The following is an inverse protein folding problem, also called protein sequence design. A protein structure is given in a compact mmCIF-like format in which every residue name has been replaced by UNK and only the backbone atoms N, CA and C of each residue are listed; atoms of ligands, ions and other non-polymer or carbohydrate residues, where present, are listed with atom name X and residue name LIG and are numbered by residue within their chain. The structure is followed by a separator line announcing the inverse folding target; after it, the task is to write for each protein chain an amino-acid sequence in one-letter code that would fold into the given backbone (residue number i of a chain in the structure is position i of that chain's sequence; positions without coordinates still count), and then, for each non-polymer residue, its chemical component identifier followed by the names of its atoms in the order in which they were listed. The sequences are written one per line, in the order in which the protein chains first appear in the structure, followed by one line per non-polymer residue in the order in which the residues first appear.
data_IF_412645408112
#
_entry.id   IF_412645408112
#
_cell.length_a   1.000
_cell.length_b   1.000
_cell.length_c   1.000
_cell.angle_alpha   90.00
_cell.angle_beta   90.00
_cell.angle_gamma   90.00
#
_symmetry.space_group_name_H-M   'P 1'
#
loop_
_entity.id
_entity.type
_entity.pdbx_description
1 polymer ?
#
# COMPACT_ATOMS: atom_id res chain seq x y z
N UNK A 1 -34.28 -20.07 25.47
CA UNK A 1 -33.46 -19.78 26.31
C UNK A 1 -32.07 -20.03 26.09
N UNK A 2 -31.33 -19.23 25.00
CA UNK A 2 -30.28 -19.01 24.61
C UNK A 2 -29.24 -19.35 25.72
N UNK A 3 -28.32 -20.29 25.44
CA UNK A 3 -27.04 -20.61 26.27
C UNK A 3 -26.27 -19.21 25.55
N UNK A 4 -26.22 -18.46 26.35
CA UNK A 4 -24.82 -17.52 26.26
C UNK A 4 -23.83 -18.42 26.42
N UNK A 5 -22.92 -19.20 25.98
CA UNK A 5 -21.49 -19.57 25.87
C UNK A 5 -20.50 -19.04 26.59
N UNK A 6 -20.40 -18.80 28.00
CA UNK A 6 -19.41 -18.17 28.27
C UNK A 6 -18.13 -17.69 27.75
N UNK A 7 -18.06 -16.56 27.16
CA UNK A 7 -16.78 -16.29 26.37
C UNK A 7 -15.37 -16.34 26.69
N UNK A 8 -15.04 -17.32 26.72
CA UNK A 8 -13.66 -17.81 26.99
C UNK A 8 -12.78 -16.44 26.58
N UNK A 9 -11.72 -15.90 28.14
CA UNK A 9 -11.11 -14.74 28.15
C UNK A 9 -9.57 -15.31 26.99
N UNK A 10 -9.47 -14.46 26.50
CA UNK A 10 -8.38 -14.99 25.28
C UNK A 10 -6.83 -15.34 25.79
N UNK A 11 -6.71 -15.03 27.05
CA UNK A 11 -5.45 -14.82 27.67
C UNK A 11 -5.71 -15.02 29.59
N UNK A 12 -5.10 -15.41 30.45
CA UNK A 12 -4.90 -15.75 31.38
C UNK A 12 -4.65 -14.50 32.16
N UNK A 13 -4.09 -13.19 31.10
CA UNK A 13 -4.31 -11.50 31.90
C UNK A 13 -5.02 -11.07 31.24
N UNK A 14 -6.17 -11.37 30.55
CA UNK A 14 -7.40 -10.70 30.09
C UNK A 14 -7.38 -9.78 29.43
N UNK A 15 -6.19 -9.62 28.69
CA UNK A 15 -5.64 -8.70 27.58
C UNK A 15 -5.53 -9.69 26.31
N UNK A 16 -5.71 -9.09 25.01
CA UNK A 16 -5.09 -10.04 24.01
C UNK A 16 -3.96 -9.58 23.27
N UNK A 17 -2.64 -10.45 23.39
CA UNK A 17 -1.44 -10.06 22.97
C UNK A 17 -1.17 -9.45 21.54
N UNK A 18 -0.21 -8.30 21.72
CA UNK A 18 -0.45 -7.55 20.49
C UNK A 18 0.40 -9.10 19.16
N UNK A 19 0.29 -8.65 17.79
CA UNK A 19 0.52 -9.49 16.88
C UNK A 19 1.83 -8.42 16.64
N UNK A 20 3.30 -9.36 16.71
CA UNK A 20 4.55 -8.85 16.29
C UNK A 20 4.88 -8.23 14.96
N UNK A 21 4.01 -8.43 13.96
CA UNK A 21 3.94 -8.03 12.69
C UNK A 21 3.40 -6.90 12.55
N UNK A 22 2.09 -6.50 13.35
CA UNK A 22 1.37 -5.61 13.57
C UNK A 22 2.52 -4.75 14.61
N UNK A 23 2.84 -4.77 15.77
CA UNK A 23 3.93 -3.85 16.42
C UNK A 23 5.00 -3.25 15.91
N UNK A 24 5.82 -4.44 15.02
CA UNK A 24 7.18 -3.75 13.96
C UNK A 24 7.00 -3.00 12.79
N UNK A 25 5.62 -3.42 12.40
CA UNK A 25 5.53 -2.53 11.18
C UNK A 25 4.64 -0.93 11.86
N UNK A 26 4.25 -0.53 12.65
CA UNK A 26 3.69 0.31 13.50
C UNK A 26 5.07 1.41 13.88
N UNK A 27 5.78 0.74 14.46
CA UNK A 27 7.21 1.21 15.22
C UNK A 27 8.26 1.33 14.13
N UNK A 28 8.37 1.17 13.28
CA UNK A 28 8.67 1.43 11.69
C UNK A 28 8.08 2.56 11.03
N UNK A 29 6.66 2.61 10.91
CA UNK A 29 5.68 3.57 10.12
C UNK A 29 6.24 4.97 10.95
N UNK A 30 6.16 4.69 12.58
CA UNK A 30 6.46 5.89 13.60
C UNK A 30 7.43 6.42 13.40
N UNK A 31 8.60 5.55 13.82
CA UNK A 31 10.15 5.98 13.33
C UNK A 31 10.69 7.08 12.46
N UNK A 32 10.36 6.48 11.17
CA UNK A 32 10.62 6.77 9.63
C UNK A 32 9.55 8.19 9.89
N UNK A 33 8.13 8.03 10.31
CA UNK A 33 7.16 9.34 9.75
C UNK A 33 7.08 10.13 10.51
N UNK A 34 7.63 10.42 11.80
CA UNK A 34 7.04 11.24 13.08
C UNK A 34 7.71 12.67 12.25
N UNK A 35 7.17 13.92 12.25
CA UNK A 35 7.34 15.05 11.81
C UNK A 35 7.20 15.02 10.18
N UNK A 36 6.87 14.23 9.41
CA UNK A 36 6.86 14.25 8.18
C UNK A 36 5.55 14.51 7.77
N UNK A 37 5.18 15.15 6.84
CA UNK A 37 3.52 15.63 6.07
C UNK A 37 3.37 14.70 4.66
N UNK A 38 2.21 14.25 4.00
CA UNK A 38 2.15 13.83 2.90
C UNK A 38 2.59 12.59 2.57
N UNK A 39 2.39 11.71 3.61
CA UNK A 39 2.69 9.95 3.49
C UNK A 39 1.84 9.26 2.97
N UNK A 40 2.36 8.29 1.97
CA UNK A 40 1.42 7.27 1.40
C UNK A 40 1.90 5.80 2.49
N UNK A 41 1.11 5.35 2.97
CA UNK A 41 1.15 3.94 3.24
C UNK A 41 0.75 3.04 2.61
N UNK A 42 1.12 2.30 1.61
CA UNK A 42 0.55 1.05 0.49
C UNK A 42 1.21 -0.22 1.43
N UNK A 43 0.60 -1.62 0.85
CA UNK A 43 1.57 -2.75 0.64
C UNK A 43 0.91 -3.01 -1.02
N UNK A 44 1.90 -3.60 -1.35
CA UNK A 44 2.07 -4.04 -2.68
C UNK A 44 2.24 -5.52 -2.79
N UNK A 45 1.28 -6.09 -3.34
CA UNK A 45 0.92 -7.31 -3.91
C UNK A 45 2.49 -7.76 -5.14
N UNK A 46 3.41 -9.14 -4.36
CA UNK A 46 4.41 -9.08 -5.09
C UNK A 46 5.20 -10.61 -4.87
N UNK A 47 6.04 -10.76 -5.72
CA UNK A 47 6.72 -11.95 -5.34
C UNK A 47 8.21 -11.43 -4.75
N UNK A 48 8.85 -12.12 -4.05
CA UNK A 48 10.13 -12.24 -3.51
C UNK A 48 11.84 -12.80 -4.07
N UNK A 49 12.03 -11.98 -4.93
CA UNK A 49 13.06 -12.62 -5.99
C UNK A 49 14.40 -13.09 -5.98
N UNK A 50 14.98 -13.57 -5.53
CA UNK A 50 16.44 -13.80 -5.32
C UNK A 50 17.20 -13.46 -6.28
N UNK A 51 18.27 -12.26 -6.19
CA UNK A 51 18.98 -11.69 -7.74
C UNK A 51 19.68 -12.79 -8.39
N UNK A 52 19.83 -13.77 -7.94
CA UNK A 52 21.03 -14.65 -8.20
C UNK A 52 20.28 -15.88 -9.58
N UNK A 53 19.16 -16.34 -8.59
CA UNK A 53 18.58 -17.63 -9.86
C UNK A 53 17.18 -17.10 -10.51
N UNK A 54 16.62 -15.62 -10.34
CA UNK A 54 15.72 -15.12 -11.27
C UNK A 54 14.23 -16.19 -10.42
N UNK A 55 13.80 -16.47 -9.24
CA UNK A 55 13.30 -17.26 -8.62
C UNK A 55 12.26 -16.73 -7.53
N UNK A 56 11.73 -16.89 -7.06
CA UNK A 56 10.85 -16.62 -5.96
C UNK A 56 11.77 -17.42 -4.68
N UNK A 57 12.13 -16.63 -3.73
CA UNK A 57 12.89 -17.16 -2.54
C UNK A 57 12.22 -18.29 -1.53
N UNK A 58 13.24 -19.54 -1.15
CA UNK A 58 12.54 -20.06 -0.11
C UNK A 58 13.28 -20.21 1.11
N UNK A 59 12.60 -19.91 2.18
CA UNK A 59 12.87 -19.60 3.19
C UNK A 59 12.68 -20.87 4.08
N UNK A 60 13.68 -21.20 5.48
CA UNK A 60 13.34 -22.69 6.27
C UNK A 60 12.27 -21.52 6.94
N UNK A 61 11.61 -21.40 7.14
CA UNK A 61 10.21 -20.64 7.49
C UNK A 61 8.74 -21.33 6.99
N UNK A 62 7.95 -20.91 8.10
CA UNK A 62 6.24 -22.30 7.71
C UNK A 62 5.50 -20.60 7.75
N UNK A 63 5.48 -19.93 8.11
CA UNK A 63 4.90 -18.34 8.52
C UNK A 63 5.35 -17.53 7.62
N UNK A 64 4.39 -16.25 7.59
CA UNK A 64 4.60 -15.14 7.09
C UNK A 64 5.67 -14.52 7.99
N UNK A 65 6.52 -13.58 7.30
CA UNK A 65 8.05 -13.28 8.00
C UNK A 65 8.37 -12.20 7.42
N UNK A 66 8.55 -11.32 7.81
CA UNK A 66 9.63 -10.02 7.70
C UNK A 66 11.13 -10.86 7.01
N UNK A 67 11.53 -9.79 5.79
CA UNK A 67 13.14 -10.24 5.32
C UNK A 67 13.20 -9.08 5.12
N UNK A 68 15.06 -9.33 5.61
CA UNK A 68 16.04 -8.03 4.56
C UNK A 68 16.02 -8.75 3.87
N UNK A 69 15.58 -7.96 2.56
CA UNK A 69 16.04 -8.10 1.60
C UNK A 69 17.56 -7.90 0.77
N UNK A 70 18.35 -6.89 1.83
CA UNK A 70 19.45 -6.15 1.15
C UNK A 70 20.65 -7.95 1.25
N UNK A 71 20.06 -8.00 2.73
CA UNK A 71 21.02 -9.42 3.32
C UNK A 71 21.08 -10.25 2.55
N UNK A 72 19.38 -10.71 2.27
CA UNK A 72 19.32 -11.96 1.30
C UNK A 72 19.70 -11.80 0.06
N UNK A 73 20.39 -10.68 -0.63
CA UNK A 73 20.08 -10.09 -1.80
C UNK A 73 19.29 -10.55 -2.83
N UNK A 74 17.91 -10.26 -2.48
CA UNK A 74 16.65 -10.26 -3.06
C UNK A 74 16.40 -8.89 -3.88
N UNK A 75 15.06 -8.83 -4.62
CA UNK A 75 14.45 -7.81 -5.33
C UNK A 75 12.92 -8.34 -4.96
N UNK A 76 11.93 -7.21 -4.46
CA UNK A 76 10.66 -7.16 -4.85
C UNK A 76 10.33 -6.96 -6.26
N UNK A 77 9.44 -8.19 -6.95
CA UNK A 77 8.75 -8.07 -8.05
C UNK A 77 7.02 -7.31 -7.67
N UNK A 78 6.26 -6.22 -8.08
CA UNK A 78 5.46 -5.70 -7.81
C UNK A 78 4.61 -6.15 -9.42
N UNK A 79 4.51 -7.60 -9.70
CA UNK A 79 3.30 -7.95 -11.07
C UNK A 79 2.88 -9.19 -10.82
N UNK A 80 1.69 -9.46 -11.83
CA UNK A 80 1.29 -11.10 -11.89
C UNK A 80 0.64 -11.31 -12.64
N UNK A 81 0.19 -12.64 -13.44
CA UNK A 81 0.08 -12.42 -14.45
C UNK A 81 -1.13 -12.09 -14.58
N UNK A 82 -1.65 -11.71 -16.22
CA UNK A 82 -3.20 -11.29 -16.47
C UNK A 82 -4.32 -12.34 -15.95
N UNK A 83 -4.61 -13.77 -15.68
CA UNK A 83 -5.14 -14.40 -14.97
C UNK A 83 -5.03 -14.13 -13.55
N UNK A 84 -4.16 -14.06 -12.70
CA UNK A 84 -4.69 -13.46 -11.51
C UNK A 84 -5.24 -12.09 -11.34
N UNK A 85 -5.00 -10.97 -11.96
CA UNK A 85 -5.25 -9.81 -12.74
C UNK A 85 -6.62 -9.80 -12.47
N UNK A 86 -7.31 -10.65 -13.89
CA UNK A 86 -8.50 -11.13 -14.06
C UNK A 86 -9.28 -11.38 -12.67
N UNK A 87 -8.92 -12.45 -11.84
CA UNK A 87 -9.34 -13.70 -11.24
C UNK A 87 -9.54 -12.43 -9.62
N UNK A 88 -8.41 -11.44 -9.43
CA UNK A 88 -9.11 -10.12 -8.43
C UNK A 88 -9.58 -9.07 -8.79
N UNK A 89 -9.96 -8.82 -9.84
CA UNK A 89 -11.10 -8.03 -10.42
C UNK A 89 -12.34 -8.42 -9.90
N UNK A 90 -12.51 -9.85 -10.46
CA UNK A 90 -13.88 -10.88 -10.26
C UNK A 90 -14.41 -10.69 -9.18
N UNK A 91 -13.07 -11.17 -8.30
CA UNK A 91 -13.37 -11.21 -6.34
C UNK A 91 -13.92 -9.80 -5.61
N UNK A 92 -12.57 -8.61 -6.39
CA UNK A 92 -13.61 -7.10 -5.84
C UNK A 92 -14.80 -6.64 -6.59
N UNK A 93 -15.28 -6.90 -7.70
CA UNK A 93 -16.60 -6.82 -8.06
C UNK A 93 -17.76 -7.70 -7.35
N UNK A 94 -17.41 -9.17 -7.13
CA UNK A 94 -18.14 -9.73 -6.04
C UNK A 94 -18.39 -8.76 -4.92
N UNK A 95 -17.53 -8.34 -4.24
CA UNK A 95 -17.25 -7.52 -2.96
C UNK A 95 -18.27 -6.25 -2.70
N UNK A 96 -17.97 -6.01 -4.22
CA UNK A 96 -18.96 -4.24 -4.57
C UNK A 96 -20.32 -5.07 -4.32
N UNK A 97 -20.65 -6.24 -5.30
CA UNK A 97 -22.15 -5.89 -5.46
C UNK A 97 -22.60 -6.95 -4.23
N UNK A 98 -21.96 -7.70 -3.45
CA UNK A 98 -22.22 -7.81 -1.99
C UNK A 98 -22.36 -7.01 -0.78
N UNK A 99 -21.81 -6.08 -0.77
CA UNK A 99 -21.36 -4.35 0.00
C UNK A 99 -22.91 -4.07 -0.27
N UNK A 100 -23.50 -4.10 -1.58
CA UNK A 100 -24.41 -2.80 -2.02
C UNK A 100 -25.59 -3.45 -1.26
N UNK A 101 -26.06 -4.42 -0.62
CA UNK A 101 -27.20 -5.24 -0.05
C UNK A 101 -26.82 -4.96 1.59
N UNK A 102 -25.60 -4.08 1.87
CA UNK A 102 -25.48 -3.80 3.38
C UNK A 102 -25.77 -2.06 3.87
N UNK A 103 -25.68 -2.33 4.77
CA UNK A 103 -25.50 -0.28 5.32
C UNK A 103 -24.33 0.27 4.77
N UNK A 104 -25.07 1.67 4.30
CA UNK A 104 -24.30 2.42 3.72
C UNK A 104 -22.47 2.57 4.41
N UNK A 105 -22.22 2.31 5.16
CA UNK A 105 -21.15 2.47 5.61
C UNK A 105 -19.89 1.57 5.19
N UNK A 106 -21.18 0.06 5.40
CA UNK A 106 -20.09 -1.31 5.16
C UNK A 106 -20.16 -1.00 3.28
N UNK A 107 -20.87 -0.51 3.21
CA UNK A 107 -20.21 -0.81 1.49
C UNK A 107 -19.46 -0.09 0.76
N UNK A 108 -19.20 -1.03 -0.48
CA UNK A 108 -17.80 -0.49 -0.83
C UNK A 108 -18.31 0.15 -1.99
N UNK A 109 -17.22 1.47 -2.16
CA UNK A 109 -17.41 2.11 -3.96
C UNK A 109 -16.18 1.40 -4.85
N UNK A 110 -16.58 2.20 -5.79
CA UNK A 110 -16.02 1.72 -6.96
C UNK A 110 -15.56 2.72 -7.80
N UNK A 111 -14.39 2.79 -8.48
CA UNK A 111 -13.87 3.86 -9.31
C UNK A 111 -13.01 2.95 -10.80
N UNK A 112 -13.39 3.75 -11.67
CA UNK A 112 -12.14 3.30 -12.93
C UNK A 112 -11.79 4.56 -13.54
N UNK A 113 -10.59 4.84 -13.71
CA UNK A 113 -9.51 5.77 -13.63
C UNK A 113 -8.84 5.09 -15.10
N UNK A 114 -8.30 5.99 -16.30
CA UNK A 114 -6.94 5.82 -16.72
C UNK A 114 -6.49 7.31 -16.89
N UNK A 115 -5.00 7.24 -16.70
CA UNK A 115 -4.20 7.76 -16.16
C UNK A 115 -2.82 7.97 -17.18
N UNK A 116 -2.48 8.80 -17.59
CA UNK A 116 -1.07 9.39 -17.96
C UNK A 116 -0.07 9.58 -16.71
N UNK A 117 1.09 9.29 -16.03
CA UNK A 117 1.84 9.57 -15.75
C UNK A 117 3.02 9.98 -16.98
N UNK A 118 3.36 11.37 -16.55
CA UNK A 118 4.93 11.76 -16.78
C UNK A 118 5.40 12.40 -16.28
N UNK A 119 7.03 12.01 -16.07
CA UNK A 119 7.93 12.13 -15.09
C UNK A 119 8.43 13.50 -15.85
N UNK A 120 9.43 14.18 -14.72
CA UNK A 120 9.99 15.95 -15.25
C UNK A 120 11.06 15.23 -14.30
N UNK A 121 12.11 15.81 -14.64
CA UNK A 121 13.77 16.38 -13.67
C UNK A 121 13.96 17.74 -14.10
N UNK A 122 13.45 18.44 -13.38
CA UNK A 122 13.78 19.85 -12.91
C UNK A 122 14.26 20.33 -12.00
N UNK A 123 14.92 21.81 -12.01
CA UNK A 123 16.17 21.78 -11.50
C UNK A 123 15.13 22.66 -10.59
N UNK A 124 15.11 22.81 -8.86
CA UNK A 124 13.55 24.33 -8.09
C UNK A 124 14.91 24.91 -8.60
N UNK A 125 13.82 25.89 -8.79
CA UNK A 125 14.77 27.39 -9.10
C UNK A 125 14.91 28.12 -7.53
N UNK A 126 15.01 27.47 -6.38
CA UNK A 126 15.28 28.37 -5.08
C UNK A 126 16.09 27.75 -4.91
N UNK A 127 16.37 25.97 -4.62
CA UNK A 127 17.28 25.44 -3.36
C UNK A 127 18.42 25.10 -4.81
N UNK A 128 18.16 25.00 -6.42
CA UNK A 128 19.24 24.26 -7.74
C UNK A 128 19.61 22.83 -6.87
N UNK A 129 18.66 22.68 -6.60
CA UNK A 129 18.32 20.37 -6.20
C UNK A 129 17.53 19.72 -7.52
N UNK A 130 17.82 19.15 -8.01
CA UNK A 130 17.17 18.20 -8.89
C UNK A 130 16.09 17.54 -8.35
N UNK A 131 14.76 18.57 -8.68
CA UNK A 131 13.38 17.54 -8.44
C UNK A 131 12.92 16.76 -9.53
N UNK A 132 12.74 15.31 -8.80
CA UNK A 132 12.14 14.51 -9.68
C UNK A 132 10.21 14.68 -9.76
N UNK A 133 9.71 15.24 -10.66
CA UNK A 133 8.59 15.23 -10.60
C UNK A 133 7.52 14.01 -11.55
N UNK A 134 6.49 13.60 -10.51
CA UNK A 134 5.29 13.03 -11.54
C UNK A 134 4.16 14.18 -11.55
N UNK A 135 3.24 13.92 -13.30
CA UNK A 135 2.41 14.20 -13.32
C UNK A 135 1.44 13.38 -13.80
N UNK A 136 0.11 13.20 -13.34
CA UNK A 136 -1.13 12.54 -13.02
C UNK A 136 -1.85 13.15 -13.69
N UNK A 137 -2.02 12.90 -15.28
CA UNK A 137 -3.58 13.57 -16.18
C UNK A 137 -4.41 12.37 -16.35
N UNK A 138 -6.08 13.19 -16.62
CA UNK A 138 -6.63 11.83 -16.76
C UNK A 138 -6.42 11.61 -18.36
N UNK A 139 -6.65 10.27 -18.49
CA UNK A 139 -6.38 10.31 -20.57
C UNK A 139 -7.52 10.67 -21.50
N UNK A 140 -8.44 10.41 -20.82
CA UNK A 140 -10.00 11.45 -21.87
C UNK A 140 -9.71 12.67 -22.11
N UNK A 141 -9.20 13.45 -20.87
CA UNK A 141 -9.05 14.77 -20.84
C UNK A 141 -7.83 15.65 -21.08
N UNK A 142 -6.91 14.76 -20.62
CA UNK A 142 -5.54 15.32 -20.73
C UNK A 142 -5.07 16.63 -19.55
N UNK A 143 -6.43 16.90 -18.54
CA UNK A 143 -5.99 17.86 -17.69
C UNK A 143 -5.32 16.70 -15.90
N UNK A 144 -4.51 17.83 -15.59
CA UNK A 144 -3.99 17.21 -14.25
C UNK A 144 -4.90 16.93 -13.59
N UNK A 145 -4.95 15.71 -12.57
CA UNK A 145 -5.44 15.41 -11.45
C UNK A 145 -5.43 16.26 -10.41
N UNK A 146 -6.54 16.78 -9.57
CA UNK A 146 -6.69 17.29 -7.98
C UNK A 146 -4.96 16.56 -7.18
N UNK A 147 -4.36 17.35 -6.72
CA UNK A 147 -2.93 16.40 -6.29
C UNK A 147 -2.41 15.88 -6.99
N UNK A 148 -2.50 15.85 -8.13
CA UNK A 148 -1.28 14.94 -9.28
C UNK A 148 -0.39 15.52 -10.06
N UNK A 149 0.58 16.56 -9.14
CA UNK A 149 1.80 16.73 -9.42
C UNK A 149 2.23 17.19 -7.83
N UNK A 150 3.76 15.82 -8.10
CA UNK A 150 3.98 15.58 -6.90
C UNK A 150 5.49 15.09 -7.13
N UNK A 151 6.32 15.41 -5.89
CA UNK A 151 7.98 14.44 -5.75
C UNK A 151 7.58 13.33 -5.07
N UNK A 152 7.66 12.22 -5.08
CA UNK A 152 7.62 11.15 -4.80
C UNK A 152 8.94 10.55 -4.01
N UNK A 153 9.39 10.17 -2.55
CA UNK A 153 10.10 10.11 -1.97
C UNK A 153 10.41 8.57 -1.28
N UNK A 154 10.87 7.68 -1.82
CA UNK A 154 10.52 6.76 -0.69
C UNK A 154 11.37 6.82 0.85
N UNK A 155 10.53 6.68 1.69
CA UNK A 155 11.10 6.43 3.10
C UNK A 155 11.87 5.28 3.37
N UNK A 156 10.66 4.08 3.84
CA UNK A 156 11.24 2.92 4.07
C UNK A 156 10.44 1.80 3.47
N UNK A 157 10.68 0.59 3.47
CA UNK A 157 10.38 -0.58 3.14
C UNK A 157 10.38 -1.65 3.68
N UNK A 158 8.82 -2.67 4.09
CA UNK A 158 9.47 -3.82 4.83
C UNK A 158 8.56 -4.96 4.13
N UNK A 159 9.27 -5.91 3.88
CA UNK A 159 9.21 -7.18 2.67
C UNK A 159 8.82 -7.73 3.53
N UNK A 160 7.58 -8.57 3.18
CA UNK A 160 7.00 -9.54 3.84
C UNK A 160 7.01 -10.92 3.05
N UNK A 161 7.42 -12.14 3.58
CA UNK A 161 7.80 -13.75 2.89
C UNK A 161 6.73 -14.68 3.22
N UNK A 162 5.80 -14.80 2.44
CA UNK A 162 4.22 -15.47 3.06
C UNK A 162 4.66 -17.24 1.99
N UNK A 163 5.06 -17.99 2.77
CA UNK A 163 5.27 -19.25 2.45
C UNK A 163 4.53 -20.06 1.80
N UNK A 164 3.13 -19.84 2.70
CA UNK A 164 1.65 -20.54 2.10
C UNK A 164 0.96 -19.98 1.47
N UNK A 165 1.34 -18.72 1.03
CA UNK A 165 0.69 -18.07 -0.72
C UNK A 165 1.61 -17.97 -1.39
N UNK A 166 0.25 -17.63 -2.51
CA UNK A 166 1.30 -17.87 -4.02
C UNK A 166 1.78 -16.54 -3.96
N UNK A 167 1.66 -15.58 -3.08
CA UNK A 167 2.50 -13.99 -3.46
C UNK A 167 3.00 -13.81 -1.93
N UNK A 168 3.91 -12.40 -2.38
CA UNK A 168 4.65 -11.95 -1.39
C UNK A 168 4.01 -10.62 -1.22
N UNK A 169 4.16 -9.85 -0.09
CA UNK A 169 3.84 -8.50 -0.17
C UNK A 169 5.04 -7.15 0.10
N UNK A 170 4.66 -6.47 0.07
CA UNK A 170 5.73 -5.07 0.58
C UNK A 170 4.77 -3.95 1.06
N UNK A 171 5.01 -3.55 2.28
CA UNK A 171 4.63 -2.73 3.04
C UNK A 171 5.70 -1.46 2.55
N UNK A 172 5.23 -0.14 1.26
CA UNK A 172 5.86 0.46 1.31
C UNK A 172 5.38 2.57 1.85
N UNK A 173 6.32 2.69 1.91
CA UNK A 173 5.93 4.27 2.77
C UNK A 173 6.81 5.04 1.66
N UNK A 174 6.28 6.09 1.27
CA UNK A 174 6.74 7.45 0.53
C UNK A 174 6.19 8.50 1.11
N UNK A 175 6.91 9.28 1.07
CA UNK A 175 6.41 10.91 1.01
C UNK A 175 6.03 11.60 -0.54
N UNK A 176 4.83 11.79 -0.80
CA UNK A 176 4.27 12.48 -1.60
C UNK A 176 4.05 13.91 -1.48
N UNK A 177 5.02 14.53 -1.83
CA UNK A 177 5.07 16.04 -1.37
C UNK A 177 4.62 16.70 -2.54
N UNK A 178 3.60 17.40 -2.67
CA UNK A 178 2.97 18.07 -3.65
C UNK A 178 3.49 19.09 -4.25
N UNK A 179 3.35 19.64 -5.35
CA UNK A 179 4.99 20.40 -6.34
C UNK A 179 4.09 21.40 -7.27
N UNK A 180 4.58 22.47 -7.47
CA UNK A 180 3.67 23.23 -8.92
C UNK A 180 3.86 22.35 -10.16
N UNK A 181 2.87 22.29 -10.62
CA UNK A 181 3.64 22.40 -12.38
C UNK A 181 4.24 22.59 -12.85
N UNK A 182 5.48 21.00 -14.06
CA UNK A 182 6.64 21.51 -14.66
C UNK A 182 6.40 23.01 -15.30
N UNK A 183 7.57 23.21 -15.68
CA UNK A 183 7.48 24.55 -17.35
C UNK A 183 7.13 24.02 -18.26
N UNK A 184 6.34 25.12 -18.62
CA UNK A 184 5.58 24.61 -20.21
C UNK A 184 6.72 24.44 -21.01
N UNK A 185 8.00 24.93 -20.78
CA UNK A 185 9.36 24.15 -21.96
C UNK A 185 10.23 22.59 -21.37
N UNK A 186 9.23 22.32 -20.39
CA UNK A 186 9.86 20.62 -19.55
C UNK A 186 9.44 19.95 -20.51
N UNK A 187 10.00 18.84 -21.09
CA UNK A 187 10.36 17.77 -21.66
C UNK A 187 9.83 17.03 -20.41
N UNK A 188 8.93 15.73 -20.50
CA UNK A 188 8.86 14.58 -20.30
C UNK A 188 10.21 13.49 -20.13
N UNK A 189 10.68 13.25 -19.46
CA UNK A 189 11.94 11.76 -19.72
C UNK A 189 10.75 10.80 -19.60
N UNK A 190 10.00 10.40 -19.25
CA UNK A 190 9.35 8.95 -18.63
C UNK A 190 7.47 9.30 -18.86
N UNK A 191 7.09 8.50 -19.98
CA UNK A 191 5.84 8.36 -19.81
C UNK A 191 5.22 6.84 -19.55
N UNK A 192 3.83 7.26 -18.78
CA UNK A 192 3.22 5.43 -18.94
C UNK A 192 2.03 5.58 -18.59
N UNK A 193 0.95 5.01 -19.38
CA UNK A 193 -0.44 4.59 -19.11
C UNK A 193 -0.16 3.56 -17.99
N UNK A 194 -1.55 4.26 -17.21
CA UNK A 194 -2.30 3.51 -15.98
C UNK A 194 -3.74 3.16 -16.57
N UNK A 195 -4.50 2.04 -16.12
CA UNK A 195 -6.10 1.49 -16.41
C UNK A 195 -5.73 1.47 -14.97
N UNK A 196 -7.09 2.28 -13.93
CA UNK A 196 -6.46 1.44 -12.30
C UNK A 196 -8.37 1.34 -12.18
N UNK A 197 -8.83 0.17 -11.47
CA UNK A 197 -9.97 0.10 -11.08
C UNK A 197 -9.13 0.08 -9.09
N UNK A 198 -10.14 1.20 -8.39
CA UNK A 198 -10.17 1.47 -7.27
C UNK A 198 -11.30 1.10 -6.47
N UNK A 199 -11.15 0.25 -5.39
CA UNK A 199 -12.51 -0.49 -4.58
C UNK A 199 -11.93 0.66 -3.47
N UNK A 200 -12.93 1.32 -2.68
CA UNK A 200 -12.41 1.76 -1.08
C UNK A 200 -13.78 1.47 -0.39
N UNK A 201 -13.36 1.01 1.04
CA UNK A 201 -14.07 0.49 1.76
C UNK A 201 -12.99 1.10 3.20
N UNK A 202 -14.68 2.22 3.28
CA UNK A 202 -13.82 2.98 4.68
C UNK A 202 -12.47 3.52 4.66
N UNK A 203 -11.97 3.61 5.31
CA UNK A 203 -10.26 4.08 5.67
C UNK A 203 -8.90 3.47 4.56
N UNK A 204 -9.58 2.15 3.94
CA UNK A 204 -8.78 1.35 2.94
C UNK A 204 -9.39 1.62 1.44
N UNK A 205 -8.09 1.73 0.82
CA UNK A 205 -8.19 1.64 -1.21
C UNK A 205 -7.59 0.49 -1.16
N UNK A 206 -7.97 -0.54 -2.41
CA UNK A 206 -7.31 -1.22 -2.94
C UNK A 206 -7.65 -1.37 -4.44
N UNK A 207 -6.28 -0.81 -5.02
CA UNK A 207 -6.49 -0.44 -6.55
C UNK A 207 -5.52 -1.78 -7.10
N UNK A 208 -6.36 -1.87 -8.51
CA UNK A 208 -5.59 -2.88 -9.25
C UNK A 208 -5.54 -2.58 -10.54
N UNK A 209 -4.34 -2.31 -10.82
CA UNK A 209 -3.79 -1.28 -11.90
C UNK A 209 -2.84 -2.26 -13.13
N UNK A 210 -3.08 -2.01 -14.26
CA UNK A 210 -2.50 -2.04 -15.36
C UNK A 210 -1.66 -0.85 -16.05
N UNK A 211 -0.17 -1.47 -15.60
CA UNK A 211 0.58 -0.23 -16.41
C UNK A 211 1.17 -0.61 -17.62
N UNK A 212 1.04 0.06 -18.50
CA UNK A 212 1.43 0.04 -19.98
C UNK A 212 2.61 1.38 -20.29
N UNK A 213 3.70 0.66 -20.54
CA UNK A 213 4.99 1.35 -20.99
C UNK A 213 5.10 1.52 -22.01
N UNK A 214 5.67 2.74 -22.50
CA UNK A 214 5.61 3.36 -24.15
C UNK A 214 6.52 2.01 -25.21
N UNK A 215 7.76 1.67 -24.64
CA UNK A 215 8.42 0.34 -25.08
C UNK A 215 8.15 -0.74 -25.07
N UNK A 216 6.94 -1.20 -24.61
CA UNK A 216 6.61 -2.41 -24.21
C UNK A 216 4.79 -2.86 -24.22
N UNK A 217 4.42 -1.89 -24.98
CA UNK A 217 2.80 -1.71 -25.22
C UNK A 217 1.63 -2.85 -24.71
N UNK A 218 2.93 -4.19 -25.12
CA UNK A 218 2.24 -5.47 -25.31
C UNK A 218 2.28 -6.42 -24.09
N UNK A 219 2.74 -6.29 -22.98
CA UNK A 219 3.54 -6.52 -22.01
C UNK A 219 3.20 -5.70 -20.74
N UNK A 220 1.65 -5.23 -20.47
CA UNK A 220 1.43 -4.43 -19.38
C UNK A 220 1.97 -5.25 -17.90
N UNK A 221 2.47 -4.56 -17.24
CA UNK A 221 2.80 -5.19 -15.76
C UNK A 221 1.37 -4.94 -15.05
N UNK A 222 1.07 -5.79 -14.15
CA UNK A 222 -0.08 -6.29 -13.34
C UNK A 222 -0.09 -6.08 -11.70
N UNK A 223 -0.45 -5.02 -10.97
CA UNK A 223 -0.10 -4.43 -10.04
C UNK A 223 -1.57 -4.51 -8.85
N UNK A 224 -1.22 -5.15 -7.84
CA UNK A 224 -2.48 -4.98 -7.10
C UNK A 224 -1.83 -4.15 -5.44
N UNK A 225 -2.55 -3.16 -5.06
CA UNK A 225 -2.12 -2.16 -3.84
C UNK A 225 -3.47 -2.13 -3.04
N UNK A 226 -2.63 -1.92 -1.89
CA UNK A 226 -4.07 -2.12 -0.10
C UNK A 226 -3.42 -0.85 0.50
N UNK A 227 -4.24 0.37 0.00
CA UNK A 227 -3.33 1.75 0.90
C UNK A 227 -4.46 2.14 2.21
N UNK A 228 -4.05 2.81 2.82
CA UNK A 228 -4.39 3.83 3.72
C UNK A 228 -4.68 4.90 3.47
N UNK A 229 -6.16 5.36 3.70
CA UNK A 229 -6.29 6.62 2.73
C UNK A 229 -6.15 8.07 3.44
N UNK A 230 -6.26 7.81 4.84
CA UNK A 230 -5.80 9.11 5.86
C UNK A 230 -4.63 8.93 6.49
N UNK A 231 -3.65 8.81 5.61
CA UNK A 231 -2.14 8.60 6.30
C UNK A 231 -2.66 9.93 7.57
N UNK A 232 -2.58 10.99 7.70
CA UNK A 232 -2.58 12.23 8.70
C UNK A 232 -3.17 11.66 9.56
N UNK A 233 -4.65 10.82 9.95
CA UNK A 233 -5.30 10.70 10.99
C UNK A 233 -4.70 9.28 11.32
N UNK A 234 -3.94 8.17 10.69
CA UNK A 234 -3.21 7.40 10.57
C UNK A 234 -1.59 7.76 11.80
N UNK A 235 -0.91 9.00 11.61
CA UNK A 235 0.49 9.75 11.67
C UNK A 235 -0.14 10.30 13.48
N UNK A 236 -1.44 10.76 13.60
CA UNK A 236 -2.12 11.05 14.58
C UNK A 236 -2.16 10.34 15.75
N UNK A 237 -2.76 9.13 15.19
CA UNK A 237 -3.40 7.85 16.09
C UNK A 237 -1.92 7.14 16.67
N UNK A 238 -1.09 7.13 16.11
CA UNK A 238 0.57 7.04 16.22
C UNK A 238 1.23 8.06 17.49
N UNK A 239 0.77 9.49 17.10
CA UNK A 239 1.16 10.22 18.39
C UNK A 239 0.31 9.89 19.73
N UNK A 240 -0.51 10.24 19.65
CA UNK A 240 -1.73 9.84 20.71
C UNK A 240 -1.02 8.39 21.59
N UNK A 241 -0.82 7.42 20.80
CA UNK A 241 -0.70 6.09 21.35
C UNK A 241 0.87 6.29 21.76
N UNK A 242 2.04 6.99 21.33
CA UNK A 242 3.14 7.07 21.85
C UNK A 242 2.86 8.72 23.13
N UNK A 243 2.77 9.13 22.73
CA UNK A 243 2.69 10.85 23.92
C UNK A 243 1.87 9.93 25.37
N UNK A 244 1.24 8.72 25.43
CA UNK A 244 0.25 8.42 26.45
C UNK A 244 1.50 7.72 27.18
N UNK A 245 2.28 8.82 28.02
CA UNK A 245 3.27 8.70 29.27
C UNK A 245 2.78 7.73 30.48
N UNK A 246 2.92 6.46 30.12
CA UNK A 246 2.67 5.56 31.08
C UNK A 246 1.82 4.12 30.93
N UNK A 247 0.62 4.63 29.84
CA UNK A 247 0.40 3.21 29.32
C UNK A 247 1.02 1.88 29.39
N UNK A 248 0.12 0.77 29.82
CA UNK A 248 1.02 -0.59 29.41
C UNK A 248 1.49 -0.53 27.90
N UNK A 249 2.74 -1.00 27.58
CA UNK A 249 3.39 -1.39 26.83
C UNK A 249 2.77 -1.93 25.56
N UNK A 250 1.55 -3.01 26.06
CA UNK A 250 1.09 -4.13 25.75
C UNK A 250 -0.56 -3.90 25.41
N UNK A 251 -1.07 -2.55 24.95
CA UNK A 251 -2.49 -2.65 24.86
C UNK A 251 -2.59 -2.34 23.12
N UNK A 252 -3.80 -3.02 22.45
CA UNK A 252 -4.01 -2.47 21.34
C UNK A 252 -4.78 -0.91 21.40
N UNK A 253 -3.98 -0.21 20.36
CA UNK A 253 -4.54 0.87 19.81
C UNK A 253 -4.97 1.16 19.00
N UNK A 254 -5.70 2.24 18.32
CA UNK A 254 -6.45 2.64 17.15
C UNK A 254 -5.47 2.88 16.12
N UNK A 255 -4.27 2.88 16.58
CA UNK A 255 -3.31 3.03 15.42
C UNK A 255 -2.92 1.37 15.15
N UNK A 256 -2.82 0.62 16.00
CA UNK A 256 -2.41 -0.51 15.59
C UNK A 256 -3.58 -1.64 14.62
N UNK A 257 -4.90 -1.06 15.23
CA UNK A 257 -6.31 -1.71 14.91
C UNK A 257 -5.98 -0.88 13.57
N UNK A 258 -5.74 0.00 12.49
CA UNK A 258 -5.29 0.49 11.23
C UNK A 258 -4.51 -0.36 10.47
N UNK A 259 -3.13 -0.68 11.20
CA UNK A 259 -2.21 -1.54 10.68
C UNK A 259 -2.73 -2.61 10.56
N UNK A 260 -3.52 -3.47 11.66
CA UNK A 260 -4.01 -4.62 11.61
C UNK A 260 -5.13 -4.73 10.02
N UNK A 261 -5.86 -4.00 10.07
CA UNK A 261 -7.09 -3.91 9.05
C UNK A 261 -5.90 -3.76 7.76
N UNK A 262 -5.05 -3.17 7.26
CA UNK A 262 -4.06 -2.90 6.07
C UNK A 262 -3.89 -4.39 6.36
N UNK A 263 -3.24 -4.94 7.47
CA UNK A 263 -2.38 -6.53 6.52
C UNK A 263 -3.87 -7.32 6.65
N UNK A 264 -5.25 -7.36 7.35
CA UNK A 264 -5.91 -8.83 7.34
C UNK A 264 -6.64 -8.66 5.60
N UNK A 265 -6.51 -7.43 5.19
CA UNK A 265 -7.31 -7.17 3.75
C UNK A 265 -6.04 -7.56 2.98
N UNK A 266 -5.27 -7.64 2.82
CA UNK A 266 -3.87 -7.93 2.33
C UNK A 266 -3.52 -9.40 2.68
N UNK A 267 -3.58 -10.18 3.56
CA UNK A 267 -3.78 -11.25 3.95
C UNK A 267 -5.00 -12.02 3.61
N UNK A 268 -6.39 -11.47 3.42
CA UNK A 268 -7.05 -12.20 2.67
C UNK A 268 -7.47 -11.69 1.13
N UNK A 269 -6.72 -10.77 0.37
CA UNK A 269 -6.61 -10.62 -0.74
C UNK A 269 -5.31 -11.84 -1.17
N UNK A 270 -4.25 -12.23 -0.96
CA UNK A 270 -3.34 -13.01 -1.04
C UNK A 270 -3.68 -14.07 -0.54
N UNK A 271 -4.41 -14.77 0.21
CA UNK A 271 -5.49 -16.57 0.42
C UNK A 271 -4.92 -17.29 -0.62
#
# INVERSE_FOLDING_TARGET
MESDAAQCARSIFGIDPMDDLVSMIGDCIWNSCRGLTDIEVEAKVGLLIDRRTNERIRLPVFTETVVDTKQLGVRFESDMSMDQHRRFNKLLNEVVAYSAKQAPEERVSYRHQKEIDSFYDERDPQTGQMAHLRVTRDANTNQIQPNGVIAKKRIADINVYCPQRPFDYRISINAETPMPAPQDSAEASFVREKDRLSYTHQNINVDLTQVILPNKPKEPVHELEVEIRDSAQLMKLASDSRDSNGAPLQEWTPFDDTILILLNNVRLLIR
#
